data_IF_455167895377
#
_entry.id   IF_455167895377
#
_cell.length_a   1.000
_cell.length_b   1.000
_cell.length_c   1.000
_cell.angle_alpha   90.00
_cell.angle_beta   90.00
_cell.angle_gamma   90.00
#
_symmetry.space_group_name_H-M   'P 1'
#
loop_
_entity.id
_entity.type
_entity.pdbx_description
1 polymer ?
#
# COMPACT_ATOMS: atom_id res chain seq x y z
N UNK A 1 -13.56 12.95 8.83
CA UNK A 1 -12.37 12.42 9.28
C UNK A 1 -12.38 10.90 10.22
N UNK A 2 -12.75 10.16 9.48
CA UNK A 2 -12.58 8.81 10.20
C UNK A 2 -11.26 8.44 10.43
N UNK A 3 -10.47 7.77 11.55
CA UNK A 3 -9.67 7.32 12.32
C UNK A 3 -9.98 5.72 11.53
N UNK A 4 -9.36 5.19 10.94
CA UNK A 4 -9.54 3.86 10.50
C UNK A 4 -8.82 3.60 11.57
N UNK A 5 -9.17 1.97 12.24
CA UNK A 5 -8.03 1.44 12.81
C UNK A 5 -7.29 0.27 12.13
N UNK A 6 -6.16 0.42 11.41
CA UNK A 6 -5.52 -0.48 10.76
C UNK A 6 -4.48 -1.73 11.96
N UNK A 7 -5.04 -2.40 11.45
CA UNK A 7 -3.99 -4.05 12.48
C UNK A 7 -2.09 -3.27 12.19
N UNK A 8 -2.28 -3.51 10.89
CA UNK A 8 -0.82 -3.20 10.50
C UNK A 8 -0.96 -1.87 9.38
N UNK A 9 0.10 -1.11 9.48
CA UNK A 9 0.55 -0.06 8.26
C UNK A 9 1.77 0.05 7.91
N UNK A 10 1.74 0.53 6.89
CA UNK A 10 2.96 0.67 6.36
C UNK A 10 3.28 2.12 5.19
N UNK A 11 4.35 2.37 4.93
CA UNK A 11 4.29 4.17 4.29
C UNK A 11 5.36 3.76 3.40
N UNK A 12 5.03 3.56 1.85
CA UNK A 12 6.19 3.60 0.33
C UNK A 12 6.30 5.32 0.20
N UNK A 13 7.59 5.63 -0.22
CA UNK A 13 7.41 6.66 -0.99
C UNK A 13 8.03 6.72 -2.25
N UNK A 14 8.01 7.16 -3.24
CA UNK A 14 8.33 7.23 -4.33
C UNK A 14 9.49 7.96 -4.69
N UNK A 15 10.81 7.54 -5.01
CA UNK A 15 11.92 7.83 -5.11
C UNK A 15 12.07 8.79 -6.51
N UNK A 16 13.07 9.65 -6.79
CA UNK A 16 13.50 10.47 -7.76
C UNK A 16 12.79 10.43 -9.22
N UNK A 17 13.32 9.08 -9.14
CA UNK A 17 13.19 8.49 -11.01
C UNK A 17 11.63 7.63 -10.87
N UNK A 18 10.82 7.67 -9.84
CA UNK A 18 9.46 7.38 -10.27
C UNK A 18 9.01 6.00 -9.55
N UNK A 19 10.04 5.04 -8.67
CA UNK A 19 9.76 3.75 -8.40
C UNK A 19 9.34 3.93 -6.78
N UNK A 20 8.45 3.09 -6.38
CA UNK A 20 7.77 2.79 -4.81
C UNK A 20 9.18 2.03 -3.86
N UNK A 21 9.72 2.88 -3.24
CA UNK A 21 10.39 2.36 -2.22
C UNK A 21 9.73 2.31 -0.90
N UNK A 22 10.00 0.99 0.23
CA UNK A 22 9.61 1.33 1.58
C UNK A 22 10.28 1.90 2.30
N UNK A 23 9.85 2.41 3.50
CA UNK A 23 9.98 3.42 3.91
C UNK A 23 10.19 2.75 5.53
N UNK A 24 8.92 2.93 6.08
CA UNK A 24 8.40 2.10 6.72
C UNK A 24 7.35 1.25 7.25
N UNK A 25 7.32 0.23 8.07
CA UNK A 25 6.27 -0.35 8.70
C UNK A 25 6.15 -0.69 10.08
N UNK A 26 4.66 -0.67 10.25
CA UNK A 26 4.45 -0.85 12.08
C UNK A 26 4.47 -2.17 12.19
N UNK A 27 4.83 -3.07 11.48
CA UNK A 27 5.53 -4.48 12.00
C UNK A 27 6.19 -5.02 11.04
N UNK A 28 6.58 -6.43 11.25
CA UNK A 28 7.49 -7.04 10.26
C UNK A 28 6.57 -7.48 8.85
N UNK A 29 5.75 -7.94 9.53
CA UNK A 29 4.69 -8.93 8.41
C UNK A 29 4.40 -8.07 7.72
N UNK A 30 4.08 -6.86 7.73
CA UNK A 30 3.96 -5.66 6.67
C UNK A 30 4.78 -5.08 5.70
N UNK A 31 5.87 -5.53 6.54
CA UNK A 31 7.31 -5.00 5.63
C UNK A 31 7.34 -6.07 4.61
N UNK A 32 7.54 -7.10 5.17
CA UNK A 32 7.49 -8.33 4.02
C UNK A 32 6.74 -8.00 3.18
N UNK A 33 5.35 -7.53 2.73
CA UNK A 33 4.37 -7.67 1.87
C UNK A 33 4.16 -6.23 1.25
N UNK A 34 5.24 -5.23 1.82
CA UNK A 34 4.79 -4.18 1.05
C UNK A 34 6.06 -4.76 0.18
N UNK A 35 7.42 -5.04 0.34
CA UNK A 35 8.67 -5.22 -0.46
C UNK A 35 7.94 -6.59 -1.89
N UNK A 36 6.77 -7.23 -1.47
CA UNK A 36 6.26 -8.60 -2.41
C UNK A 36 5.71 -7.70 -3.39
N UNK A 37 5.10 -6.77 -2.31
CA UNK A 37 3.76 -5.19 -3.65
C UNK A 37 4.99 -4.11 -4.72
N UNK A 38 6.01 -4.44 -4.53
CA UNK A 38 6.88 -3.56 -5.18
C UNK A 38 7.67 -4.76 -5.92
N UNK A 39 8.11 -5.37 -5.86
CA UNK A 39 8.87 -6.83 -6.26
C UNK A 39 7.98 -7.25 -7.37
N UNK A 40 6.74 -7.66 -7.39
CA UNK A 40 5.07 -8.08 -8.19
C UNK A 40 5.33 -6.73 -9.10
N UNK A 41 5.14 -5.97 -8.97
CA UNK A 41 3.98 -5.04 -9.57
C UNK A 41 3.04 -5.24 -9.20
N UNK A 42 2.41 -5.38 -8.23
CA UNK A 42 0.79 -6.15 -7.75
C UNK A 42 0.30 -5.81 -5.92
N UNK A 43 -0.57 -5.58 -6.44
CA UNK A 43 -1.59 -5.17 -4.89
C UNK A 43 -1.69 -3.76 -4.87
N UNK A 44 -3.18 -3.34 -3.75
CA UNK A 44 -3.41 -2.05 -3.42
C UNK A 44 -2.17 -0.70 -3.26
N UNK A 45 -0.98 -0.72 -2.96
CA UNK A 45 -0.27 -0.38 -2.74
C UNK A 45 0.36 0.41 -4.51
N UNK A 46 0.66 -0.53 -5.19
CA UNK A 46 0.79 -0.50 -6.54
C UNK A 46 0.24 0.26 -7.24
N UNK A 47 -1.23 -0.42 -7.09
CA UNK A 47 -2.76 0.53 -8.25
C UNK A 47 -2.87 1.83 -7.56
N UNK A 48 -2.40 2.19 -6.09
CA UNK A 48 -2.83 3.59 -5.36
C UNK A 48 -1.96 4.69 -5.99
N UNK A 49 -1.01 3.92 -6.15
CA UNK A 49 0.80 4.97 -6.65
C UNK A 49 0.42 4.98 -8.55
N UNK A 50 -0.24 3.65 -9.13
CA UNK A 50 0.13 4.00 -10.51
C UNK A 50 -1.42 4.72 -10.69
N UNK A 51 -2.30 4.96 -10.26
CA UNK A 51 -3.37 5.58 -10.78
C UNK A 51 -3.89 6.95 -9.60
N UNK A 52 -2.67 6.78 -8.65
CA UNK A 52 -3.06 8.02 -8.07
C UNK A 52 -3.71 8.51 -7.35
N UNK A 53 -5.19 7.15 -6.93
CA UNK A 53 -6.51 7.29 -6.11
C UNK A 53 -6.30 6.81 -5.20
N UNK A 54 -7.10 6.36 -4.12
CA UNK A 54 -7.39 5.81 -3.00
C UNK A 54 -7.39 4.35 -3.57
N UNK A 55 -7.27 3.22 -2.71
CA UNK A 55 -7.68 1.76 -3.21
C UNK A 55 -7.85 1.24 -1.65
N UNK A 56 -9.28 0.82 -1.92
CA UNK A 56 -9.53 0.05 -0.83
C UNK A 56 -10.05 -1.37 -1.01
N UNK A 57 -9.88 -2.12 -0.28
CA UNK A 57 -10.20 -3.91 -0.76
C UNK A 57 -10.65 -4.20 0.86
N UNK A 58 -12.17 -4.70 1.25
CA UNK A 58 -12.24 -4.99 1.94
C UNK A 58 -12.45 -6.35 2.87
N UNK A 59 -12.38 -7.29 1.64
CA UNK A 59 -11.80 -8.34 1.90
C UNK A 59 -10.95 -8.96 0.47
N UNK A 60 -9.59 -9.78 1.37
CA UNK A 60 -8.16 -9.97 0.58
C UNK A 60 -8.80 -11.28 -0.05
N UNK A 61 -9.76 -12.39 0.48
CA UNK A 61 -10.30 -13.75 0.45
C UNK A 61 -10.91 -13.27 -1.43
N UNK A 62 -11.66 -12.86 -1.19
CA UNK A 62 -12.46 -12.27 -2.82
C UNK A 62 -11.27 -11.50 -3.59
N UNK A 63 -10.42 -11.15 -3.53
CA UNK A 63 -9.23 -10.14 -4.16
C UNK A 63 -8.18 -11.22 -4.81
N UNK A 64 -8.27 -12.32 -5.12
CA UNK A 64 -7.90 -13.04 -5.67
C UNK A 64 -7.37 -13.25 -7.56
N UNK A 65 -8.60 -12.84 -7.96
CA UNK A 65 -8.85 -12.65 -9.63
C UNK A 65 -8.34 -10.96 -9.75
N UNK A 66 -8.39 -10.29 -8.45
CA UNK A 66 -7.70 -8.56 -9.03
C UNK A 66 -6.28 -8.54 -8.55
N UNK A 67 -5.70 -9.70 -7.44
CA UNK A 67 -4.36 -9.30 -7.21
C UNK A 67 -4.23 -11.12 -6.85
N UNK A 68 -3.56 -11.92 -8.04
CA UNK A 68 -3.57 -13.19 -7.97
C UNK A 68 -2.38 -13.34 -7.33
N UNK A 69 -1.30 -12.80 -7.16
CA UNK A 69 0.46 -13.15 -6.35
C UNK A 69 -0.24 -12.47 -4.98
N UNK A 70 -0.60 -11.21 -5.12
CA UNK A 70 -1.00 -10.34 -3.90
C UNK A 70 -1.58 -10.85 -2.10
N UNK A 71 -2.90 -10.99 -2.93
CA UNK A 71 -4.26 -11.73 -1.89
C UNK A 71 -4.23 -12.62 -1.59
N UNK A 72 -3.44 -13.78 -1.86
CA UNK A 72 -3.41 -14.85 -1.14
C UNK A 72 -2.13 -15.10 -0.48
N UNK A 73 -1.15 -14.45 -0.71
CA UNK A 73 -0.05 -14.15 0.29
C UNK A 73 -0.50 -13.09 1.30
N UNK A 74 -1.32 -11.95 1.26
CA UNK A 74 -1.53 -11.58 2.21
C UNK A 74 -2.47 -12.00 2.96
N UNK A 75 -3.52 -12.78 2.94
CA UNK A 75 -4.30 -14.27 3.36
C UNK A 75 -3.79 -14.82 4.33
N UNK A 76 -2.22 -15.28 3.71
CA UNK A 76 -1.57 -16.24 4.49
C UNK A 76 -0.85 -15.91 5.66
N UNK A 77 -0.63 -14.37 5.58
CA UNK A 77 0.39 -13.44 6.58
C UNK A 77 -0.96 -12.86 7.63
N UNK A 78 -2.16 -12.82 7.44
CA UNK A 78 -3.31 -13.12 8.31
C UNK A 78 -3.70 -11.77 7.73
N UNK A 79 -4.15 -11.42 6.96
CA UNK A 79 -4.48 -9.93 6.27
C UNK A 79 -6.25 -10.07 6.25
N UNK A 80 -6.74 -9.67 6.26
CA UNK A 80 -8.34 -9.76 6.05
C UNK A 80 -8.80 -8.53 5.06
N UNK A 81 -7.89 -6.88 4.85
CA UNK A 81 -8.62 -6.38 4.62
C UNK A 81 -6.81 -5.25 3.78
N UNK A 82 -7.61 -4.75 2.99
CA UNK A 82 -6.20 -3.30 3.04
C UNK A 82 -6.88 -1.91 2.42
N UNK A 83 -6.01 -1.51 2.70
CA UNK A 83 -6.11 0.44 2.61
C UNK A 83 -4.71 0.96 1.80
N UNK A 84 -4.74 1.05 0.75
CA UNK A 84 -3.56 2.27 0.27
C UNK A 84 -4.30 4.42 0.15
N UNK A 85 -3.66 4.51 0.37
CA UNK A 85 -4.23 6.15 0.08
C UNK A 85 -2.81 7.18 -0.25
N UNK A 86 -2.88 7.67 -1.24
CA UNK A 86 -1.70 8.50 -2.08
C UNK A 86 -1.62 9.77 -1.19
N UNK A 87 0.02 9.81 -0.72
CA UNK A 87 0.64 10.69 -0.28
C UNK A 87 1.05 11.98 -1.35
N UNK A 88 0.61 12.93 -0.83
CA UNK A 88 1.07 13.92 -1.80
C UNK A 88 1.93 14.63 -1.03
N UNK A 89 3.33 14.56 -1.24
CA UNK A 89 3.84 15.93 -0.87
C UNK A 89 3.73 17.40 -1.36
N UNK A 90 2.50 18.50 0.29
CA UNK A 90 2.64 20.09 -0.48
C UNK A 90 3.90 20.32 -0.43
N UNK A 91 4.63 20.88 -1.66
CA UNK A 91 5.73 21.97 -1.88
C UNK A 91 5.97 22.84 -0.73
N UNK A 92 6.93 23.63 -0.56
CA UNK A 92 6.87 24.56 0.23
C UNK A 92 6.00 25.34 -0.13
N UNK A 93 5.06 25.86 1.03
CA UNK A 93 4.16 27.31 0.92
C UNK A 93 5.61 28.23 0.67
N UNK A 94 5.53 29.00 -0.44
CA UNK A 94 6.34 29.87 -0.77
C UNK A 94 5.33 30.93 -0.41
N UNK A 95 5.24 31.57 1.05
CA UNK A 95 4.88 32.62 1.22
C UNK A 95 5.93 33.83 0.83
N UNK A 96 5.06 35.03 -0.03
CA UNK A 96 6.00 35.97 -0.61
C UNK A 96 6.71 36.79 0.52
#
# INVERSE_FOLDING_TARGET
MELGIASEAGILLVDEIGDLQFVAASHERTHLLELFQVQNQEGPCQECFTTGLPVSVDDLEAAGDRYPLFAPRAVSAGLRSAQAVPLRLRGPSSVP
#
